data_IF_825785906325
#
_entry.id   IF_825785906325
#
_cell.length_a   1.000
_cell.length_b   1.000
_cell.length_c   1.000
_cell.angle_alpha   90.00
_cell.angle_beta   90.00
_cell.angle_gamma   90.00
#
_symmetry.space_group_name_H-M   'P 1'
#
loop_
_entity.id
_entity.type
_entity.pdbx_description
1 polymer ?
#
# COMPACT_ATOMS: atom_id res chain seq x y z
N UNK A 1 -12.77 2.50 -13.40
CA UNK A 1 -12.46 1.78 -12.75
C UNK A 1 -11.37 2.22 -12.06
N UNK A 2 -11.49 2.05 -10.66
CA UNK A 2 -9.87 2.69 -9.28
C UNK A 2 -9.60 1.21 -8.91
N UNK A 3 -8.23 1.38 -9.37
CA UNK A 3 -7.65 -0.21 -8.88
C UNK A 3 -6.94 0.53 -7.15
N UNK A 4 -7.66 -0.91 -6.88
CA UNK A 4 -6.85 -0.70 -5.02
C UNK A 4 -6.14 -2.24 -4.79
N UNK A 5 -5.47 -1.82 -3.91
CA UNK A 5 -4.46 -2.68 -3.26
C UNK A 5 -4.72 -2.54 -1.88
N UNK A 6 -4.63 -3.80 -1.15
CA UNK A 6 -4.59 -4.05 0.66
C UNK A 6 -3.02 -4.29 0.86
N UNK A 7 -2.10 -3.58 1.65
CA UNK A 7 -1.17 -3.71 1.78
C UNK A 7 -0.93 -4.61 3.56
N UNK A 8 -0.09 -5.38 4.09
CA UNK A 8 -0.01 -6.06 5.20
C UNK A 8 1.09 -5.32 5.52
N UNK A 9 1.39 -5.12 7.14
CA UNK A 9 2.95 -4.85 7.65
C UNK A 9 2.99 -3.47 7.32
N UNK A 10 2.57 -2.86 6.30
CA UNK A 10 2.82 -1.70 5.89
C UNK A 10 3.09 -0.49 6.35
N UNK A 11 3.11 -0.32 7.91
CA UNK A 11 3.60 0.40 8.83
C UNK A 11 4.84 1.47 8.60
N UNK A 12 5.75 0.05 8.03
CA UNK A 12 7.13 0.56 8.27
C UNK A 12 7.90 -0.52 7.23
N UNK A 13 9.18 -0.12 7.09
CA UNK A 13 10.03 -1.40 6.57
C UNK A 13 9.66 -1.45 4.80
N UNK A 14 9.49 -2.54 4.54
CA UNK A 14 9.42 -2.84 3.28
C UNK A 14 8.14 -2.82 2.54
N UNK A 15 6.91 -3.32 3.60
CA UNK A 15 5.49 -3.31 3.26
C UNK A 15 5.19 -1.74 3.00
N UNK A 16 5.48 -0.88 3.92
CA UNK A 16 5.64 0.95 3.43
C UNK A 16 6.14 0.79 2.19
N UNK A 17 7.07 0.90 1.71
CA UNK A 17 8.08 1.08 0.48
C UNK A 17 7.14 0.98 -0.74
N UNK A 18 6.26 -0.54 -0.63
CA UNK A 18 5.26 -1.09 -1.56
C UNK A 18 4.13 -0.25 -1.46
N UNK A 19 3.28 0.00 -0.30
CA UNK A 19 2.52 0.96 -0.31
C UNK A 19 3.01 2.13 -0.87
N UNK A 20 4.11 2.47 -0.58
CA UNK A 20 4.23 4.13 -1.36
C UNK A 20 4.18 3.89 -3.11
N UNK A 21 5.06 2.80 -3.10
CA UNK A 21 5.27 2.47 -4.92
C UNK A 21 3.68 2.71 -5.72
N UNK A 22 3.17 1.51 -5.06
CA UNK A 22 1.73 1.39 -5.41
C UNK A 22 0.64 2.42 -5.38
N UNK A 23 0.61 3.52 -4.43
CA UNK A 23 0.11 4.70 -4.71
C UNK A 23 0.73 5.54 -5.57
N UNK A 24 1.88 5.69 -5.99
CA UNK A 24 2.26 6.66 -6.74
C UNK A 24 1.60 6.15 -8.24
N UNK A 25 1.73 4.51 -8.34
CA UNK A 25 1.23 4.22 -9.57
C UNK A 25 -0.22 4.19 -9.99
N UNK A 26 -0.77 5.01 -9.16
CA UNK A 26 -2.39 5.15 -8.71
C UNK A 26 -3.23 4.90 -8.21
N UNK A 27 -2.37 3.27 -7.32
CA UNK A 27 -3.65 2.89 -6.71
C UNK A 27 -4.05 3.66 -5.69
N UNK A 28 -5.49 3.25 -5.45
CA UNK A 28 -5.98 3.68 -3.59
C UNK A 28 -5.47 2.27 -2.52
N UNK A 29 -5.24 2.77 -1.69
CA UNK A 29 -4.32 1.86 -0.75
C UNK A 29 -4.88 1.40 0.59
N UNK A 30 -5.68 0.17 0.96
CA UNK A 30 -5.58 0.10 2.52
C UNK A 30 -4.37 -0.43 3.30
N UNK A 31 -3.92 0.20 4.25
CA UNK A 31 -3.02 -0.03 4.93
C UNK A 31 -3.63 -1.39 6.11
N UNK A 32 -3.14 -2.34 6.60
CA UNK A 32 -3.50 -3.55 7.68
C UNK A 32 -2.47 -3.79 8.18
N UNK A 33 -1.70 -3.94 9.53
CA UNK A 33 -0.77 -3.33 10.37
C UNK A 33 -1.34 -4.05 12.11
N UNK A 34 -0.69 -4.63 12.81
CA UNK A 34 -0.87 -4.52 14.28
C UNK A 34 -0.72 -3.59 14.97
#
# INVERSE_FOLDING_TARGET
MVKVAIVTGAGQGIGLAIAKRLHADGFKIGIVDY
#
